data_IF_286197438692
#
_entry.id   IF_286197438692
#
_cell.length_a   1.000
_cell.length_b   1.000
_cell.length_c   1.000
_cell.angle_alpha   90.00
_cell.angle_beta   90.00
_cell.angle_gamma   90.00
#
_symmetry.space_group_name_H-M   'P 1'
#
loop_
_entity.id
_entity.type
_entity.pdbx_description
1 polymer ?
#
# COMPACT_ATOMS: atom_id res chain seq x y z
N UNK A 1 9.63 15.38 -13.20
CA UNK A 1 8.71 14.10 -12.89
C UNK A 1 7.52 14.34 -12.33
N UNK A 2 6.59 13.74 -12.39
CA UNK A 2 5.50 13.50 -12.24
C UNK A 2 5.35 12.77 -10.50
N UNK A 3 5.18 13.03 -9.20
CA UNK A 3 5.20 12.53 -8.28
C UNK A 3 3.26 12.97 -8.23
N UNK A 4 2.35 11.43 -7.96
CA UNK A 4 1.27 11.59 -7.29
C UNK A 4 1.48 11.13 -5.85
N UNK A 5 0.14 12.12 -5.94
CA UNK A 5 -0.19 11.88 -4.32
C UNK A 5 -1.04 10.71 -4.12
N UNK A 6 -1.68 9.82 -2.69
CA UNK A 6 -2.26 9.41 -2.75
C UNK A 6 -3.48 9.94 -3.07
N UNK A 7 -4.18 10.85 -3.14
CA UNK A 7 -5.48 11.65 -3.36
C UNK A 7 -5.63 11.11 -4.66
N UNK A 8 -4.61 11.80 -5.57
CA UNK A 8 -4.63 11.59 -6.91
C UNK A 8 -4.67 9.45 -7.67
N UNK A 9 -4.21 9.21 -6.64
CA UNK A 9 -4.22 8.09 -7.08
C UNK A 9 -5.49 7.47 -6.70
N UNK A 10 -6.22 7.44 -5.92
CA UNK A 10 -7.53 7.51 -5.69
C UNK A 10 -8.74 8.15 -6.73
N UNK A 11 -8.37 9.48 -7.23
CA UNK A 11 -9.14 10.12 -7.96
C UNK A 11 -8.85 9.59 -9.61
N UNK A 12 -7.45 8.80 -9.72
CA UNK A 12 -7.33 8.42 -11.23
C UNK A 12 -8.49 6.91 -10.91
N UNK A 13 -8.01 5.97 -9.99
CA UNK A 13 -8.45 4.73 -9.79
C UNK A 13 -10.14 4.76 -9.91
N UNK A 14 -10.60 5.97 -9.41
CA UNK A 14 -12.42 5.89 -9.45
C UNK A 14 -12.78 6.42 -11.06
N UNK A 15 -11.90 7.44 -11.40
CA UNK A 15 -12.10 7.32 -13.22
C UNK A 15 -12.05 6.34 -14.01
N UNK A 16 -10.94 5.80 -13.80
CA UNK A 16 -11.13 4.37 -14.48
C UNK A 16 -11.82 3.24 -14.46
N UNK A 17 -12.39 3.52 -13.04
CA UNK A 17 -12.96 2.02 -12.53
C UNK A 17 -15.09 2.68 -13.25
N UNK A 18 -14.89 3.66 -13.62
CA UNK A 18 -16.42 4.59 -14.08
C UNK A 18 -16.06 4.10 -15.41
N UNK A 19 -15.06 4.60 -15.87
CA UNK A 19 -14.84 4.69 -17.42
C UNK A 19 -15.10 2.89 -18.02
N UNK A 20 -14.01 2.48 -17.56
CA UNK A 20 -14.10 0.89 -17.95
C UNK A 20 -14.86 0.25 -17.52
N UNK A 21 -15.77 0.45 -16.32
CA UNK A 21 -16.69 -0.43 -15.84
C UNK A 21 -18.05 -1.17 -16.91
N UNK A 22 -18.32 -0.53 -17.91
CA UNK A 22 -19.19 -1.23 -18.80
C UNK A 22 -18.20 -2.17 -19.90
N UNK A 23 -16.83 -2.05 -20.24
CA UNK A 23 -16.36 -2.64 -20.85
C UNK A 23 -15.89 -4.58 -19.85
N UNK A 24 -16.33 -4.38 -18.94
CA UNK A 24 -16.41 -5.10 -17.76
C UNK A 24 -14.51 -5.35 -17.33
N UNK A 25 -13.55 -4.49 -16.94
CA UNK A 25 -13.02 -4.11 -16.54
C UNK A 25 -13.13 -3.46 -15.11
N UNK A 26 -12.21 -3.90 -14.14
CA UNK A 26 -12.37 -3.58 -12.91
C UNK A 26 -10.97 -2.63 -12.62
N UNK A 27 -11.05 -1.79 -12.23
CA UNK A 27 -9.72 -0.98 -12.08
C UNK A 27 -10.13 -0.84 -10.39
N UNK A 28 -9.01 -1.27 -9.81
CA UNK A 28 -8.16 -1.09 -7.89
C UNK A 28 -7.13 -0.69 -8.06
N UNK A 29 -6.75 -0.16 -6.87
CA UNK A 29 -5.21 0.30 -6.43
C UNK A 29 -5.16 -0.30 -5.43
N UNK A 30 -3.70 -0.53 -4.91
CA UNK A 30 -3.12 -1.23 -3.61
C UNK A 30 -2.32 -0.10 -3.12
N UNK A 31 -2.81 0.53 -2.06
CA UNK A 31 -1.25 1.67 -1.01
C UNK A 31 -0.56 0.65 -0.42
N UNK A 32 0.33 0.69 -0.05
CA UNK A 32 1.62 -0.29 0.18
C UNK A 32 1.67 0.90 1.84
N UNK A 33 1.93 0.29 2.51
CA UNK A 33 2.81 1.42 3.47
C UNK A 33 4.32 0.94 3.62
N UNK A 34 5.05 0.63 4.49
CA UNK A 34 6.29 0.74 4.55
C UNK A 34 6.93 -0.59 4.67
N UNK A 35 7.64 -0.99 3.83
CA UNK A 35 8.31 -2.56 3.71
C UNK A 35 9.81 -2.93 3.85
N UNK A 36 9.96 -3.61 4.68
CA UNK A 36 11.69 -3.83 4.78
C UNK A 36 11.69 -4.77 3.07
N UNK A 37 12.54 -4.50 2.49
CA UNK A 37 13.18 -5.21 1.43
C UNK A 37 14.77 -4.95 1.26
N UNK A 38 15.19 -6.20 0.59
CA UNK A 38 16.85 -5.92 0.23
C UNK A 38 17.34 -4.44 -0.32
N UNK A 39 16.85 -4.25 -1.06
CA UNK A 39 16.81 -2.82 -1.98
C UNK A 39 16.67 -1.28 -0.83
N UNK A 40 16.32 -1.82 0.26
CA UNK A 40 16.20 -0.32 1.01
C UNK A 40 16.75 -0.70 2.68
N UNK A 41 17.53 -1.82 2.41
CA UNK A 41 17.49 -2.60 4.13
C UNK A 41 18.99 -1.19 4.65
N UNK A 42 19.82 -0.46 3.99
CA UNK A 42 20.83 0.48 4.50
C UNK A 42 20.67 1.23 5.06
N UNK A 43 18.77 1.97 4.66
CA UNK A 43 18.11 3.41 5.17
C UNK A 43 17.40 2.89 6.39
N UNK A 44 17.09 1.31 6.63
CA UNK A 44 16.41 1.82 7.75
C UNK A 44 17.15 0.46 8.80
N UNK A 45 18.27 -0.47 8.71
CA UNK A 45 19.04 -0.88 9.44
C UNK A 45 20.47 -0.09 9.65
N UNK A 46 21.03 -0.18 10.57
CA UNK A 46 22.74 -0.36 10.88
C UNK A 46 23.30 -1.16 10.93
N UNK A 47 24.55 -0.73 10.54
CA UNK A 47 25.69 -1.87 10.82
C UNK A 47 25.49 -3.50 11.93
N UNK A 48 24.72 -2.90 12.47
CA UNK A 48 24.64 -3.98 13.67
C UNK A 48 23.62 -4.55 13.71
N UNK A 49 22.65 -3.80 13.04
CA UNK A 49 21.19 -4.74 12.75
C UNK A 49 20.18 -3.65 13.52
N UNK A 50 20.63 -2.88 14.38
CA UNK A 50 19.73 -1.64 15.08
C UNK A 50 18.75 -1.26 13.70
N UNK A 51 17.54 -0.38 14.29
CA UNK A 51 17.17 0.32 13.16
C UNK A 51 17.68 2.00 13.16
N UNK A 52 17.39 2.55 12.08
CA UNK A 52 18.15 4.28 11.97
C UNK A 52 16.83 4.98 12.50
N UNK A 53 17.53 6.52 12.70
CA UNK A 53 16.05 7.45 12.90
C UNK A 53 15.31 7.15 11.91
N UNK A 54 15.36 6.60 10.96
CA UNK A 54 14.25 7.02 10.11
C UNK A 54 13.35 5.76 9.99
N UNK A 55 13.78 4.70 10.58
CA UNK A 55 12.97 3.28 10.41
C UNK A 55 12.54 3.42 12.20
N UNK A 56 13.21 4.21 13.05
CA UNK A 56 11.93 4.26 14.30
C UNK A 56 11.00 5.31 14.02
N UNK A 57 10.94 6.16 13.42
CA UNK A 57 10.05 7.27 12.68
C UNK A 57 8.99 6.26 11.77
N UNK A 58 9.55 5.71 11.35
CA UNK A 58 8.43 5.00 10.08
C UNK A 58 7.13 4.20 11.43
N UNK A 59 8.27 3.15 12.19
CA UNK A 59 7.40 2.33 13.11
C UNK A 59 6.69 3.09 14.20
N UNK A 60 7.10 4.26 14.46
CA UNK A 60 6.33 4.88 15.77
C UNK A 60 5.14 5.30 14.68
N UNK A 61 5.29 5.57 13.60
CA UNK A 61 4.04 5.76 12.78
C UNK A 61 3.12 4.71 12.14
N UNK A 62 2.99 3.69 12.94
CA UNK A 62 2.68 2.60 12.14
C UNK A 62 1.80 1.69 13.41
N UNK A 63 0.62 1.64 13.50
CA UNK A 63 -0.28 0.98 15.02
C UNK A 63 0.36 -0.46 14.67
N UNK A 64 0.45 -1.23 14.03
CA UNK A 64 1.27 -2.35 13.99
C UNK A 64 2.78 -2.52 14.52
N UNK A 65 3.06 -1.63 14.38
CA UNK A 65 4.50 -1.16 14.84
C UNK A 65 5.71 -2.35 14.44
N UNK A 66 5.80 -2.69 13.32
CA UNK A 66 6.83 -3.65 12.08
C UNK A 66 6.48 -3.00 10.99
N UNK A 67 7.56 -2.95 10.09
CA UNK A 67 7.17 -3.25 8.41
C UNK A 67 6.84 -4.20 8.31
N UNK A 68 6.27 -4.00 6.95
CA UNK A 68 5.39 -5.23 6.48
C UNK A 68 6.78 -6.33 5.38
N UNK A 69 6.19 -6.80 5.18
CA UNK A 69 6.83 -8.18 4.32
C UNK A 69 6.40 -8.21 2.58
N UNK A 70 7.22 -8.22 1.80
CA UNK A 70 7.10 -7.72 0.56
C UNK A 70 5.61 -8.87 0.45
N UNK A 71 5.56 -10.40 0.64
CA UNK A 71 4.60 -11.22 0.52
C UNK A 71 3.86 -10.93 0.90
N UNK A 72 3.36 -9.88 1.99
CA UNK A 72 2.21 -9.39 3.08
C UNK A 72 1.33 -8.51 2.04
N UNK A 73 2.00 -8.56 0.57
CA UNK A 73 1.16 -7.67 -0.45
C UNK A 73 0.40 -8.44 -1.54
N UNK A 74 1.32 -9.97 -1.61
CA UNK A 74 0.29 -11.33 -2.28
C UNK A 74 -0.92 -11.33 -2.36
N UNK A 75 -1.82 -11.29 -0.99
CA UNK A 75 -2.96 -11.35 -0.68
C UNK A 75 -3.64 -10.53 -1.18
N UNK A 76 -3.88 -9.26 -0.82
CA UNK A 76 -4.16 -8.34 -1.59
C UNK A 76 -4.55 -8.02 -2.91
N UNK A 77 -3.27 -8.53 -3.78
CA UNK A 77 -2.98 -8.45 -5.39
C UNK A 77 -3.56 -9.64 -5.66
N UNK A 78 -3.55 -10.86 -5.57
CA UNK A 78 -4.63 -12.23 -5.99
C UNK A 78 -6.32 -11.55 -5.37
N UNK A 79 -6.28 -11.42 -4.20
CA UNK A 79 -7.84 -10.56 -4.33
C UNK A 79 -8.34 -9.85 -5.33
N UNK A 80 -7.85 -9.00 -5.29
CA UNK A 80 -8.34 -7.86 -6.45
C UNK A 80 -8.50 -8.12 -7.70
N UNK A 81 -7.39 -9.35 -8.13
CA UNK A 81 -7.30 -9.83 -9.52
C UNK A 81 -8.28 -11.03 -9.59
N UNK A 82 -8.71 -11.68 -9.12
CA UNK A 82 -8.89 -12.68 -8.86
C UNK A 82 -10.95 -12.12 -9.26
N UNK A 83 -11.51 -12.73 -9.97
CA UNK A 83 -13.01 -12.39 -10.34
C UNK A 83 -13.99 -12.96 -9.51
N UNK A 84 -13.44 -14.49 -9.45
CA UNK A 84 -14.10 -15.24 -8.20
C UNK A 84 -14.39 -14.61 -6.44
N UNK A 85 -13.52 -13.52 -6.43
CA UNK A 85 -13.14 -13.31 -5.41
C UNK A 85 -13.48 -11.67 -4.97
N UNK A 86 -13.26 -11.20 -6.22
CA UNK A 86 -13.36 -9.22 -5.95
C UNK A 86 -14.79 -8.95 -7.80
N UNK A 87 -15.17 -9.73 -8.27
CA UNK A 87 -16.11 -9.40 -9.25
C UNK A 87 -16.43 -8.23 -9.39
N UNK A 88 -16.89 -7.62 -8.40
CA UNK A 88 -17.93 -6.62 -7.81
C UNK A 88 -17.26 -5.34 -7.23
N UNK A 89 -15.91 -5.59 -6.93
CA UNK A 89 -14.86 -4.79 -6.00
C UNK A 89 -14.22 -4.06 -7.68
N UNK A 90 -14.81 -2.64 -7.32
CA UNK A 90 -14.38 -1.73 -8.31
C UNK A 90 -13.86 -0.42 -8.00
N UNK A 91 -13.22 0.12 -8.51
CA UNK A 91 -12.44 1.82 -7.79
C UNK A 91 -12.39 2.22 -6.64
N UNK A 92 -11.38 1.15 -5.18
CA UNK A 92 -10.92 1.17 -4.50
C UNK A 92 -9.38 1.17 -4.77
N UNK A 93 -9.38 1.89 -3.21
CA UNK A 93 -7.62 1.86 -3.23
C UNK A 93 -7.81 1.37 -1.95
N UNK A 94 -6.75 0.14 -2.16
CA UNK A 94 -7.08 -0.99 -0.77
C UNK A 94 -5.31 -0.80 0.06
N UNK A 95 -5.40 0.15 1.16
CA UNK A 95 -4.38 0.09 1.72
C UNK A 95 -3.91 -1.36 2.37
N UNK A 96 -2.45 -1.30 2.63
CA UNK A 96 -1.57 -2.67 3.02
C UNK A 96 -0.51 -2.06 3.59
N UNK A 97 -1.31 -1.68 5.30
CA UNK A 97 0.00 -0.38 5.63
C UNK A 97 0.34 -0.68 6.91
N UNK A 98 -0.42 -1.65 7.98
CA UNK A 98 0.02 -2.09 9.04
C UNK A 98 -0.75 -1.00 9.85
N UNK A 99 -1.89 -0.32 9.06
CA UNK A 99 -2.58 0.79 9.89
C UNK A 99 -2.07 2.93 9.73
N UNK A 100 -0.83 2.46 8.96
CA UNK A 100 0.22 3.66 8.90
C UNK A 100 -0.89 4.85 8.24
N UNK A 101 -2.19 4.71 7.42
CA UNK A 101 -2.65 5.74 6.94
C UNK A 101 -3.80 5.54 7.71
N UNK A 102 -4.33 5.47 8.44
CA UNK A 102 -5.73 5.35 9.79
C UNK A 102 -4.80 6.11 10.88
N UNK A 103 -3.38 6.08 11.23
CA UNK A 103 -3.34 6.83 12.25
C UNK A 103 -2.91 7.84 12.35
N UNK A 104 -3.78 8.92 13.40
CA UNK A 104 -3.83 10.55 13.80
C UNK A 104 -2.73 10.79 14.02
N UNK A 105 -1.77 10.37 14.55
CA UNK A 105 -0.49 10.84 15.53
C UNK A 105 -0.96 11.30 16.49
N UNK A 106 -2.16 10.25 17.45
CA UNK A 106 -2.81 10.29 18.69
C UNK A 106 -3.16 9.73 19.43
#
# INVERSE_FOLDING_TARGET
MLVLQTQDILNLTQWLAVHFGESGIRCNAIAPGFYAAEQNHDLLFNADGTYTDRARKIIAGTPMGRFGKPEELIGAALFLASDETASFVNGIVLPVDGGYSAYSGV
#
